data_IF_369529405389
#
_entry.id   IF_369529405389
#
_cell.length_a   1.000
_cell.length_b   1.000
_cell.length_c   1.000
_cell.angle_alpha   90.00
_cell.angle_beta   90.00
_cell.angle_gamma   90.00
#
_symmetry.space_group_name_H-M   'P 1'
#
loop_
_entity.id
_entity.type
_entity.pdbx_description
1 polymer ?
#
# COMPACT_ATOMS: atom_id res chain seq x y z
N UNK A 1 14.86 27.01 44.42
CA UNK A 1 13.74 26.47 43.60
C UNK A 1 13.30 26.05 42.11
N UNK A 2 14.12 24.78 41.65
CA UNK A 2 13.53 25.09 40.65
C UNK A 2 12.56 25.07 40.16
N UNK A 3 11.71 25.55 38.71
CA UNK A 3 11.01 24.79 38.08
C UNK A 3 11.01 24.64 36.52
N UNK A 4 10.68 23.43 36.45
CA UNK A 4 11.15 22.75 34.66
C UNK A 4 10.06 23.27 33.74
N UNK A 5 10.79 23.73 33.25
CA UNK A 5 9.61 24.11 32.07
C UNK A 5 9.55 22.50 31.04
N UNK A 6 8.27 22.15 31.49
CA UNK A 6 8.23 21.28 30.59
C UNK A 6 7.75 21.47 29.22
N UNK A 7 9.06 21.17 28.13
CA UNK A 7 9.11 21.01 26.51
C UNK A 7 7.80 19.97 25.96
N UNK A 8 6.42 21.37 25.32
CA UNK A 8 5.44 20.15 25.21
C UNK A 8 6.03 19.94 23.92
N UNK A 9 6.56 18.49 23.72
CA UNK A 9 6.65 18.10 22.32
C UNK A 9 5.58 17.70 21.22
N UNK A 10 5.35 18.60 20.46
CA UNK A 10 4.16 18.45 19.51
C UNK A 10 4.89 17.59 18.70
N UNK A 11 4.60 16.01 18.68
CA UNK A 11 4.60 15.46 17.58
C UNK A 11 3.54 15.73 16.72
N UNK A 12 3.62 16.45 15.27
CA UNK A 12 2.85 16.58 14.11
C UNK A 12 2.81 15.55 13.80
N UNK A 13 1.20 14.61 13.82
CA UNK A 13 0.61 13.99 12.86
C UNK A 13 0.22 14.26 11.81
N UNK A 14 0.80 14.28 10.66
CA UNK A 14 1.32 14.72 9.15
C UNK A 14 -0.40 14.54 8.63
N UNK A 15 -0.95 15.70 8.39
CA UNK A 15 -2.53 16.04 7.64
C UNK A 15 -2.52 14.83 6.97
N UNK A 16 -3.36 13.60 6.80
CA UNK A 16 -4.05 13.13 6.03
C UNK A 16 -5.17 13.83 4.92
N UNK A 17 -4.64 13.26 3.59
CA UNK A 17 -5.21 14.00 2.61
C UNK A 17 -6.74 13.59 2.90
N UNK A 18 -8.39 14.21 2.66
CA UNK A 18 -9.22 13.64 2.72
C UNK A 18 -9.94 12.27 1.82
N UNK A 19 -8.75 12.56 1.11
CA UNK A 19 -8.85 10.59 0.41
C UNK A 19 -8.78 9.68 1.37
N UNK A 20 -7.82 10.01 2.85
CA UNK A 20 -7.49 8.81 3.32
C UNK A 20 -8.41 8.29 4.24
N UNK A 21 -9.51 9.14 4.54
CA UNK A 21 -10.61 8.85 4.89
C UNK A 21 -11.67 8.11 4.56
N UNK A 22 -11.88 8.39 3.38
CA UNK A 22 -13.24 8.09 2.46
C UNK A 22 -12.77 6.55 1.49
N UNK A 23 -11.25 6.38 1.43
CA UNK A 23 -11.25 4.56 0.95
C UNK A 23 -11.49 3.62 1.68
N UNK A 24 -12.04 3.15 0.29
CA UNK A 24 -12.40 1.95 0.91
C UNK A 24 -11.53 0.28 1.76
N UNK A 25 -12.08 -0.56 2.53
CA UNK A 25 -11.31 -1.23 3.38
C UNK A 25 -11.54 -2.62 2.51
N UNK A 26 -10.49 -3.55 2.93
CA UNK A 26 -10.63 -5.15 2.82
C UNK A 26 -9.52 -5.70 3.45
N UNK A 27 -10.49 -6.43 4.41
CA UNK A 27 -9.48 -7.72 5.01
C UNK A 27 -8.84 -8.18 4.22
N UNK A 28 -7.53 -9.25 4.61
CA UNK A 28 -6.76 -10.04 4.25
C UNK A 28 -7.69 -11.19 4.13
N UNK A 29 -8.59 -11.46 4.55
CA UNK A 29 -9.15 -12.54 4.71
C UNK A 29 -10.18 -12.37 3.35
N UNK A 30 -10.59 -11.29 2.86
CA UNK A 30 -11.55 -10.84 1.75
C UNK A 30 -10.54 -10.57 0.73
N UNK A 31 -9.13 -10.68 0.72
CA UNK A 31 -8.50 -10.81 -0.91
C UNK A 31 -8.74 -12.32 -1.58
N UNK A 32 -8.71 -11.96 -2.66
CA UNK A 32 -8.11 -12.87 -3.60
C UNK A 32 -7.15 -14.06 -3.08
N UNK A 33 -7.44 -15.37 -3.24
CA UNK A 33 -6.32 -16.17 -2.80
C UNK A 33 -4.88 -15.64 -3.14
N UNK A 34 -4.92 -15.76 -4.59
CA UNK A 34 -4.03 -14.54 -5.29
C UNK A 34 -3.44 -13.53 -4.48
N UNK A 35 -4.12 -12.63 -4.22
CA UNK A 35 -3.45 -11.47 -2.96
C UNK A 35 -3.34 -11.61 -1.60
N UNK A 36 -3.64 -12.47 -1.70
CA UNK A 36 -2.82 -12.96 0.01
C UNK A 36 -1.56 -13.59 -0.27
N UNK A 37 -1.64 -14.67 -1.08
CA UNK A 37 0.15 -15.07 -1.55
C UNK A 37 0.88 -14.11 -1.66
N UNK A 38 0.76 -13.08 -2.73
CA UNK A 38 0.91 -12.26 -3.54
C UNK A 38 1.42 -11.39 -1.71
N UNK A 39 0.88 -10.75 -0.92
CA UNK A 39 0.87 -10.54 0.30
C UNK A 39 1.67 -10.35 1.27
N UNK A 40 1.45 -12.31 1.42
CA UNK A 40 2.69 -13.17 1.93
C UNK A 40 4.12 -13.44 1.49
N UNK A 41 4.64 -13.51 0.45
CA UNK A 41 5.72 -12.64 -0.40
C UNK A 41 6.23 -11.36 -0.26
N UNK A 42 5.33 -10.55 -0.23
CA UNK A 42 5.70 -9.23 0.09
C UNK A 42 6.58 -8.59 1.39
N UNK A 43 5.75 -9.44 2.28
CA UNK A 43 6.29 -9.29 3.75
C UNK A 43 7.82 -10.68 3.57
N UNK A 44 7.72 -11.52 3.05
CA UNK A 44 8.65 -12.09 3.50
C UNK A 44 10.18 -11.49 2.22
N UNK A 45 9.73 -10.70 1.74
CA UNK A 45 10.70 -9.96 0.35
C UNK A 45 10.59 -10.33 -0.68
N UNK A 46 10.35 -11.65 -1.05
CA UNK A 46 9.75 -11.67 -1.92
C UNK A 46 10.52 -13.79 -2.25
N UNK A 47 11.02 -14.54 -3.31
CA UNK A 47 10.77 -14.38 -4.75
C UNK A 47 9.00 -13.95 -5.34
N UNK A 48 9.66 -12.75 -6.35
CA UNK A 48 8.63 -12.44 -6.78
C UNK A 48 8.51 -12.64 -8.46
N UNK A 49 7.27 -12.78 -9.01
CA UNK A 49 7.23 -14.08 -9.99
C UNK A 49 7.41 -13.01 -11.62
N UNK A 50 7.19 -11.16 -11.17
CA UNK A 50 7.38 -10.49 -12.32
C UNK A 50 8.64 -9.22 -12.42
N UNK A 51 9.07 -9.25 -13.19
CA UNK A 51 10.14 -8.36 -13.02
C UNK A 51 10.10 -7.14 -12.81
N UNK A 52 8.42 -6.27 -13.23
CA UNK A 52 8.39 -5.40 -12.22
C UNK A 52 7.60 -5.08 -10.81
N UNK A 53 7.82 -6.79 -10.36
CA UNK A 53 7.17 -6.53 -9.11
C UNK A 53 8.08 -5.82 -8.27
N UNK A 54 8.37 -4.87 -7.07
CA UNK A 54 8.97 -4.13 -5.93
C UNK A 54 9.46 -2.74 -6.83
N UNK A 55 9.15 -2.68 -7.98
CA UNK A 55 9.70 -1.07 -8.52
C UNK A 55 8.54 0.04 -7.92
N UNK A 56 9.05 1.11 -8.07
CA UNK A 56 8.55 2.44 -7.70
C UNK A 56 7.20 2.28 -8.06
N UNK A 57 6.18 3.04 -7.36
CA UNK A 57 4.79 3.34 -7.70
C UNK A 57 4.68 4.41 -7.43
N UNK A 58 4.71 5.68 -8.42
CA UNK A 58 5.22 7.09 -8.68
C UNK A 58 3.74 7.53 -7.87
N UNK A 59 2.61 6.96 -8.05
CA UNK A 59 0.83 7.86 -7.49
C UNK A 59 0.80 8.96 -7.92
N UNK A 60 1.24 9.07 -9.53
CA UNK A 60 0.73 10.50 -10.58
C UNK A 60 -0.60 11.06 -10.27
N UNK A 61 -1.66 10.09 -10.32
CA UNK A 61 -3.03 10.22 -10.18
C UNK A 61 -3.59 10.78 -8.92
N UNK A 62 -2.25 10.52 -7.56
CA UNK A 62 -2.67 10.94 -6.55
C UNK A 62 -3.99 9.79 -5.52
N UNK A 63 -4.12 8.90 -5.80
CA UNK A 63 -5.07 7.65 -5.53
C UNK A 63 -4.94 7.39 -4.28
N UNK A 64 -3.59 7.17 -4.12
CA UNK A 64 -2.96 6.76 -2.39
C UNK A 64 -3.05 7.98 -1.93
N UNK A 65 -2.72 8.11 0.09
CA UNK A 65 -2.20 9.12 0.40
C UNK A 65 -0.94 9.71 -0.26
N UNK A 66 -0.55 10.97 0.07
CA UNK A 66 0.92 11.78 -0.26
C UNK A 66 1.58 11.75 -0.01
N UNK A 67 2.83 10.89 0.07
CA UNK A 67 3.87 10.32 0.70
C UNK A 67 5.37 10.96 -0.11
N UNK A 68 6.41 11.03 -0.23
CA UNK A 68 7.70 11.22 -0.33
C UNK A 68 8.04 9.84 -1.91
N UNK A 69 8.73 10.77 -2.61
CA UNK A 69 9.00 9.74 -3.83
C UNK A 69 9.56 9.01 -3.40
N UNK A 70 9.38 7.33 -4.08
CA UNK A 70 9.60 6.00 -3.47
C UNK A 70 9.22 5.35 -2.38
N UNK A 71 8.43 6.14 -1.79
CA UNK A 71 7.43 5.67 -0.37
C UNK A 71 7.11 4.43 -1.28
N UNK A 72 5.80 3.98 -2.22
CA UNK A 72 5.15 3.12 -2.63
C UNK A 72 5.82 2.32 -3.39
N UNK A 73 5.70 0.93 -3.46
CA UNK A 73 5.93 -0.06 -4.72
C UNK A 73 5.02 -0.94 -5.09
N UNK A 74 4.92 -1.60 -5.93
CA UNK A 74 3.91 -2.09 -7.06
C UNK A 74 4.51 -3.71 -6.94
N UNK A 75 3.10 -4.47 -6.60
CA UNK A 75 3.78 -6.02 -6.98
C UNK A 75 2.35 -6.87 -7.75
N UNK A 76 2.34 -7.09 -8.22
CA UNK A 76 1.68 -8.32 -9.16
C UNK A 76 0.89 -8.91 -8.87
N UNK A 77 -0.78 -8.89 -8.77
CA UNK A 77 -1.40 -10.37 -7.78
C UNK A 77 -1.61 -10.38 -9.39
N UNK A 78 -1.83 -12.28 -9.79
CA UNK A 78 -2.35 -13.38 -10.48
C UNK A 78 -3.26 -13.51 -10.85
N UNK A 79 -3.62 -13.64 -11.86
CA UNK A 79 -4.98 -13.42 -12.38
C UNK A 79 -5.20 -14.51 -13.13
N UNK A 80 -5.63 -15.72 -12.88
CA UNK A 80 -5.85 -17.31 -13.34
C UNK A 80 -6.40 -17.28 -14.51
N UNK A 81 -5.71 -17.88 -15.05
CA UNK A 81 -5.82 -17.87 -16.88
C UNK A 81 -5.15 -16.90 -17.74
N UNK A 82 -5.05 -15.41 -17.21
CA UNK A 82 -4.28 -14.61 -17.51
C UNK A 82 -2.43 -14.67 -17.62
N UNK A 83 -2.06 -14.85 -19.08
CA UNK A 83 -1.01 -15.03 -19.75
C UNK A 83 0.05 -14.04 -19.43
N UNK A 84 -0.57 -12.36 -19.25
CA UNK A 84 0.49 -11.69 -18.79
C UNK A 84 -0.16 -10.91 -17.44
N UNK A 85 0.83 -9.71 -17.14
CA UNK A 85 0.52 -9.59 -15.71
C UNK A 85 -1.03 -9.12 -15.06
N UNK A 86 -1.31 -9.14 -16.06
CA UNK A 86 -3.22 -8.42 -15.56
C UNK A 86 -3.65 -7.53 -15.09
N UNK A 87 -4.62 -7.16 -14.61
CA UNK A 87 -5.19 -5.69 -13.55
C UNK A 87 -4.94 -5.64 -12.28
N UNK A 88 -4.72 -6.98 -11.62
CA UNK A 88 -4.71 -7.13 -9.98
C UNK A 88 -3.10 -6.37 -9.65
N UNK A 89 -3.44 -5.62 -8.49
CA UNK A 89 -1.95 -5.16 -8.00
C UNK A 89 -2.23 -4.62 -6.82
N UNK A 90 -1.09 -5.11 -5.89
CA UNK A 90 -1.13 -4.69 -4.71
C UNK A 90 0.43 -3.70 -4.27
N UNK A 91 -0.22 -2.68 -3.64
CA UNK A 91 0.76 -1.42 -3.76
C UNK A 91 1.20 -1.40 -2.25
N UNK A 92 2.21 -1.28 -1.95
CA UNK A 92 2.76 -0.91 -0.41
C UNK A 92 3.54 0.10 -0.36
N UNK A 93 3.29 0.98 0.90
CA UNK A 93 4.24 1.93 1.73
C UNK A 93 5.05 1.32 2.96
N UNK A 94 6.38 1.42 2.82
CA UNK A 94 6.85 1.56 4.20
C UNK A 94 6.72 2.51 5.21
N UNK A 95 6.84 2.07 6.53
CA UNK A 95 6.89 0.89 6.97
C UNK A 95 5.65 -0.51 6.90
N UNK A 96 4.54 0.03 7.45
CA UNK A 96 3.14 -0.86 7.15
C UNK A 96 2.12 -0.08 6.50
N UNK A 97 1.89 -0.03 4.96
CA UNK A 97 0.75 -0.10 4.89
C UNK A 97 0.34 -0.45 3.45
N UNK A 98 -0.66 -0.83 2.61
CA UNK A 98 -0.96 -2.12 1.50
C UNK A 98 -2.04 -1.77 1.00
N UNK A 99 -2.22 -1.46 -0.17
CA UNK A 99 -3.52 -1.29 -1.08
C UNK A 99 -3.59 -2.57 -2.12
N UNK A 100 -4.96 -2.83 -1.89
CA UNK A 100 -5.33 -3.20 -2.80
C UNK A 100 -5.61 -3.16 -4.55
N UNK A 101 -5.92 -2.84 -5.94
CA UNK A 101 -6.64 -2.51 -6.83
C UNK A 101 -6.54 -3.79 -8.03
N UNK A 102 -8.06 -3.49 -7.71
CA UNK A 102 -8.39 -4.50 -8.96
C UNK A 102 -8.61 -4.78 -10.01
N UNK A 103 -8.33 -2.93 -10.93
CA UNK A 103 -8.68 -2.28 -12.06
C UNK A 103 -7.37 -1.51 -12.34
N UNK A 104 -6.56 -2.07 -12.65
CA UNK A 104 -4.98 -1.46 -13.04
C UNK A 104 -4.75 -0.32 -12.27
N UNK A 105 -4.82 0.43 -11.10
CA UNK A 105 -4.48 1.09 -10.22
C UNK A 105 -5.91 2.29 -10.46
N UNK A 106 -7.15 1.91 -11.08
CA UNK A 106 -8.16 3.24 -11.06
C UNK A 106 -8.50 3.07 -9.85
N UNK A 107 -8.83 2.42 -8.74
CA UNK A 107 -9.45 2.38 -7.94
C UNK A 107 -8.50 1.47 -6.44
N UNK A 108 -8.61 1.76 -5.27
CA UNK A 108 -7.61 1.03 -4.27
C UNK A 108 -8.77 1.06 -3.08
N UNK A 109 -7.89 0.00 -2.39
CA UNK A 109 -8.56 -0.26 -1.49
C UNK A 109 -7.94 -0.68 -0.60
N UNK A 110 -7.64 0.10 1.21
CA UNK A 110 -6.95 -0.01 2.24
C UNK A 110 -6.72 -1.43 2.38
N UNK A 111 -6.12 -2.42 2.49
CA UNK A 111 -5.65 -3.94 3.05
C UNK A 111 -5.46 -3.74 4.53
N UNK A 112 -6.31 -4.25 5.62
CA UNK A 112 -6.54 -4.28 6.89
C UNK A 112 -6.61 -6.28 7.17
N UNK A 113 -5.25 -6.45 8.63
CA UNK A 113 -5.77 -7.46 9.33
C UNK A 113 -7.17 -7.91 9.87
#
# INVERSE_FOLDING_TARGET
>A
MLLALVSVQTYAYAFGSNNDREMQIITVSALPPEGRETLHLIKQGGPFLYARDGVIFSNFEKRLPKHERGYYREFTVQTPGIRNRGARRIVCGQPVECYYSADHYQTFRRIVE
#
